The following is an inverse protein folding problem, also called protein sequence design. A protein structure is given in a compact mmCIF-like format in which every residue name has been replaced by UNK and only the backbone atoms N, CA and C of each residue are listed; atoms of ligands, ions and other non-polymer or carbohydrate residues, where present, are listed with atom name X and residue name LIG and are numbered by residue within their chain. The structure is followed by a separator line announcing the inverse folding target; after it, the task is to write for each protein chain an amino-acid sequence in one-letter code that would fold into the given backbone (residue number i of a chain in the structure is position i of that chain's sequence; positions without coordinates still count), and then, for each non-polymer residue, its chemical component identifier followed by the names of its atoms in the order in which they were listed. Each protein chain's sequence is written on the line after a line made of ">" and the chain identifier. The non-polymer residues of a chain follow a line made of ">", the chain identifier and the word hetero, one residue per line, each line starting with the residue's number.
data_IF_982037602391
#
_entry.id   IF_982037602391
#
_cell.length_a   1.000
_cell.length_b   1.000
_cell.length_c   1.000
_cell.angle_alpha   90.00
_cell.angle_beta   90.00
_cell.angle_gamma   90.00
#
_symmetry.space_group_name_H-M   'P 1'
#
loop_
_entity.id
_entity.type
_entity.pdbx_description
1 polymer ?
#
# COMPACT_ATOMS: atom_id res chain seq x y z
N UNK A 1 14.41 -13.02 5.11
CA UNK A 1 13.76 -12.20 4.03
C UNK A 1 13.57 -13.29 2.88
N UNK A 2 12.27 -13.17 2.64
CA UNK A 2 12.13 -14.27 1.22
C UNK A 2 12.15 -13.62 0.25
N UNK A 3 12.26 -14.13 -1.31
CA UNK A 3 12.21 -13.50 -2.58
C UNK A 3 11.51 -11.88 -2.59
N UNK A 4 9.82 -12.16 -2.37
CA UNK A 4 9.29 -11.17 -2.71
C UNK A 4 9.27 -9.44 -1.39
N UNK A 5 9.21 -9.88 -0.29
CA UNK A 5 10.41 -8.76 0.35
C UNK A 5 11.61 -7.98 0.15
N UNK A 6 12.61 -9.12 -0.73
CA UNK A 6 13.83 -8.81 -0.91
C UNK A 6 13.40 -7.83 -2.13
N UNK A 7 12.47 -8.27 -3.23
CA UNK A 7 12.03 -7.05 -4.62
C UNK A 7 11.64 -6.51 -4.08
N UNK A 8 10.62 -6.40 -3.11
CA UNK A 8 9.87 -4.70 -2.74
C UNK A 8 10.57 -4.32 -1.47
N UNK A 9 11.48 -4.48 -1.24
CA UNK A 9 12.69 -3.76 -1.09
C UNK A 9 13.82 -2.70 -2.08
N UNK A 10 14.14 -3.98 -2.72
CA UNK A 10 14.87 -3.68 -4.35
C UNK A 10 14.35 -2.41 -4.74
N UNK A 11 12.69 -2.59 -4.93
CA UNK A 11 11.98 -1.40 -5.58
C UNK A 11 11.97 -0.05 -5.26
N UNK A 12 12.01 -0.35 -3.84
CA UNK A 12 11.53 0.81 -2.32
C UNK A 12 13.29 1.99 -2.90
N UNK A 13 14.31 0.88 -2.53
CA UNK A 13 15.35 1.97 -3.05
C UNK A 13 15.71 2.25 -4.42
N UNK A 14 15.36 1.49 -5.15
CA UNK A 14 15.75 2.25 -6.65
C UNK A 14 14.93 3.30 -7.06
N UNK A 15 13.41 3.41 -6.41
CA UNK A 15 12.69 4.47 -7.02
C UNK A 15 12.11 5.44 -5.67
N UNK A 16 12.76 4.83 -4.58
CA UNK A 16 12.62 6.17 -3.35
C UNK A 16 11.45 6.10 -2.99
N UNK A 17 10.36 5.16 -3.61
CA UNK A 17 8.69 5.17 -3.54
C UNK A 17 8.28 3.59 -4.09
N UNK A 18 7.14 3.02 -3.22
CA UNK A 18 6.32 1.96 -4.11
C UNK A 18 4.94 2.30 -4.25
N UNK A 19 4.36 1.72 -5.08
CA UNK A 19 3.39 1.65 -4.61
C UNK A 19 2.48 0.76 -4.53
N UNK A 20 1.95 0.94 -3.01
CA UNK A 20 0.77 -0.42 -2.60
C UNK A 20 -0.97 -0.04 -3.42
N UNK A 21 -0.98 -1.13 -4.25
CA UNK A 21 -2.48 -1.69 -4.21
C UNK A 21 -3.06 -2.04 -3.00
N UNK A 22 -4.02 -1.18 -2.57
CA UNK A 22 -4.87 -1.97 -1.40
C UNK A 22 -6.38 -1.75 -1.54
N UNK A 23 -6.88 -3.34 -1.79
CA UNK A 23 -8.38 -3.18 -1.34
C UNK A 23 -8.96 -2.55 -0.60
N UNK A 24 -10.35 -2.21 -0.58
CA UNK A 24 -11.24 -1.40 0.53
C UNK A 24 -12.22 -2.25 1.18
N UNK A 25 -13.06 -2.94 0.65
CA UNK A 25 -13.67 -4.10 1.29
C UNK A 25 -13.41 -4.74 2.05
N UNK A 26 -13.13 -5.33 3.43
CA UNK A 26 -12.74 -6.34 4.21
C UNK A 26 -11.39 -6.05 4.20
N UNK A 27 -10.63 -5.34 3.89
CA UNK A 27 -9.27 -5.35 3.74
C UNK A 27 -9.01 -3.48 4.72
N UNK A 28 -9.88 -2.61 4.37
CA UNK A 28 -9.55 -1.69 5.53
C UNK A 28 -11.55 -1.45 5.85
N UNK A 29 -11.95 -1.66 5.34
CA UNK A 29 -13.33 -1.03 5.60
C UNK A 29 -14.42 -2.52 6.25
N UNK A 30 -15.03 -2.43 7.01
CA UNK A 30 -15.23 -3.84 7.71
C UNK A 30 -16.79 -4.00 6.85
N UNK A 31 -16.62 -4.75 5.46
CA UNK A 31 -17.98 -4.80 4.55
C UNK A 31 -18.50 -5.99 5.18
N UNK A 32 -17.93 -7.36 5.16
CA UNK A 32 -18.65 -8.52 5.31
C UNK A 32 -18.07 -9.32 6.73
N UNK A 33 -18.47 -10.69 6.82
CA UNK A 33 -18.85 -11.39 8.21
C UNK A 33 -16.81 -12.11 7.14
N UNK A 34 -16.46 -12.12 6.43
CA UNK A 34 -15.31 -12.94 6.44
C UNK A 34 -14.18 -11.96 6.59
N UNK A 35 -14.08 -10.73 6.74
CA UNK A 35 -13.28 -9.77 7.20
C UNK A 35 -12.74 -10.57 8.03
N UNK A 36 -10.99 -10.34 8.73
CA UNK A 36 -10.46 -10.58 9.86
C UNK A 36 -9.81 -9.27 10.44
N UNK A 37 -10.48 -8.18 11.58
CA UNK A 37 -10.55 -7.36 12.59
C UNK A 37 -8.60 -6.75 12.91
N UNK A 38 -7.88 -8.08 12.95
CA UNK A 38 -6.82 -7.79 13.47
C UNK A 38 -5.93 -7.65 11.94
N UNK A 39 -6.10 -8.13 10.69
CA UNK A 39 -5.45 -7.86 9.71
C UNK A 39 -5.75 -6.89 9.37
N UNK A 40 -7.23 -6.16 9.15
CA UNK A 40 -7.50 -4.76 9.16
C UNK A 40 -6.76 -4.07 9.91
N UNK A 41 -6.81 -3.69 11.02
CA UNK A 41 -5.84 -3.44 11.93
C UNK A 41 -4.06 -2.89 11.45
N UNK A 42 -3.51 -4.36 11.16
CA UNK A 42 -2.45 -4.44 10.75
C UNK A 42 -2.28 -3.54 9.64
N UNK A 43 -3.16 -4.25 8.50
CA UNK A 43 -3.13 -3.18 7.38
C UNK A 43 -3.43 -1.68 7.61
N UNK A 44 -4.34 -0.85 8.04
CA UNK A 44 -4.10 0.27 8.45
C UNK A 44 -2.59 0.85 8.68
N UNK A 45 -2.05 0.55 9.77
CA UNK A 45 -0.92 0.72 10.01
C UNK A 45 -0.01 0.68 9.48
N UNK A 46 0.51 -0.31 8.79
CA UNK A 46 1.66 -0.59 7.76
C UNK A 46 1.67 0.77 6.60
N UNK A 47 -0.03 0.47 6.43
CA UNK A 47 -0.28 1.61 5.32
C UNK A 47 0.37 2.65 5.99
N UNK A 48 0.06 3.44 6.79
CA UNK A 48 0.57 5.08 7.38
C UNK A 48 1.75 4.70 7.71
N UNK A 49 3.00 3.23 8.34
CA UNK A 49 4.04 3.98 8.28
C UNK A 49 4.87 3.53 6.69
N UNK A 50 4.28 2.89 5.91
CA UNK A 50 4.61 3.15 4.62
C UNK A 50 4.55 4.61 4.00
N UNK A 51 3.14 5.53 4.05
CA UNK A 51 3.44 6.54 3.20
C UNK A 51 4.47 7.29 3.57
N UNK A 52 4.78 6.95 5.30
CA UNK A 52 5.39 7.96 5.81
C UNK A 52 6.96 8.56 5.32
N UNK A 53 7.22 7.11 4.31
CA UNK A 53 9.05 6.95 3.82
C UNK A 53 8.84 6.70 2.35
N UNK A 54 8.04 6.84 1.84
CA UNK A 54 7.62 7.19 0.24
C UNK A 54 6.59 5.83 -0.47
N UNK A 55 5.46 5.78 -0.20
CA UNK A 55 4.65 5.16 -0.68
C UNK A 55 3.11 5.57 -1.34
N UNK A 56 2.97 5.68 -2.48
CA UNK A 56 1.64 5.77 -2.76
C UNK A 56 0.93 4.57 -2.74
N UNK A 57 -0.88 5.13 -2.62
CA UNK A 57 -1.93 4.82 -2.43
C UNK A 57 -2.73 4.21 -3.15
N UNK A 58 -3.18 2.97 -3.71
CA UNK A 58 -3.83 2.95 -4.70
C UNK A 58 -5.09 1.94 -3.81
N UNK A 59 -6.66 2.68 -4.11
CA UNK A 59 -7.37 2.19 -3.57
C UNK A 59 -7.98 1.23 -4.90
N UNK A 60 -7.76 -0.14 -4.53
CA UNK A 60 -9.17 -0.90 -5.86
C UNK A 60 -10.40 -1.41 -5.35
N UNK A 61 -11.44 -0.74 -5.66
CA UNK A 61 -12.70 -1.60 -5.60
C UNK A 61 -13.47 -1.60 -6.67
N UNK A 62 -14.34 -2.37 -6.24
CA UNK A 62 -15.76 -2.86 -7.49
C UNK A 62 -16.91 -1.61 -6.92
N UNK A 63 -16.58 -0.61 -6.47
CA UNK A 63 -18.07 -0.21 -6.45
C UNK A 63 -17.85 1.00 -7.15
N UNK A 64 -19.12 1.90 -7.42
CA UNK A 64 -19.19 2.81 -8.45
C UNK A 64 -18.68 4.13 -7.75
N UNK A 65 -18.36 4.96 -8.75
CA UNK A 65 -17.49 6.73 -8.68
C UNK A 65 -18.60 7.15 -7.55
N UNK A 66 -19.47 6.93 -7.43
CA UNK A 66 -20.24 7.98 -6.75
C UNK A 66 -19.95 7.08 -5.19
N UNK A 67 -20.01 6.08 -4.71
CA UNK A 67 -18.99 5.73 -3.43
C UNK A 67 -17.91 6.81 -3.47
N UNK A 68 -16.78 7.01 -4.11
CA UNK A 68 -15.56 7.20 -4.22
C UNK A 68 -15.11 7.72 -3.28
N UNK A 69 -16.18 9.10 -3.07
CA UNK A 69 -16.08 10.58 -1.90
C UNK A 69 -16.19 9.99 -0.55
N UNK A 70 -17.34 9.03 -0.02
CA UNK A 70 -17.19 8.26 0.71
C UNK A 70 -15.88 7.16 1.77
N UNK A 71 -15.18 6.93 0.13
CA UNK A 71 -13.96 6.12 0.67
C UNK A 71 -12.98 7.25 0.69
N UNK A 72 -12.87 7.58 0.41
CA UNK A 72 -11.75 8.88 0.70
C UNK A 72 -12.00 9.63 1.91
N UNK A 73 -12.54 9.68 2.24
CA UNK A 73 -13.43 10.41 3.53
C UNK A 73 -12.81 8.81 4.70
N UNK A 74 -13.57 7.79 4.56
CA UNK A 74 -13.19 6.87 5.45
C UNK A 74 -11.63 6.74 5.60
N UNK A 75 -11.04 6.83 4.80
CA UNK A 75 -9.53 6.50 4.65
C UNK A 75 -8.84 7.68 5.38
N UNK A 76 -9.11 8.71 4.83
CA UNK A 76 -8.72 9.74 5.33
C UNK A 76 -9.18 10.21 7.08
N UNK A 77 -10.15 9.60 7.38
CA UNK A 77 -10.59 9.55 9.25
C UNK A 77 -9.23 8.40 9.76
N UNK A 78 -9.10 7.38 8.71
CA UNK A 78 -7.89 6.41 9.29
C UNK A 78 -6.49 6.94 9.25
N UNK A 79 -6.56 7.98 8.43
CA UNK A 79 -5.24 8.84 8.31
C UNK A 79 -4.16 8.07 7.32
N UNK A 80 -5.14 7.89 6.07
CA UNK A 80 -4.42 7.50 4.80
C UNK A 80 -5.07 8.50 4.01
N UNK A 81 -3.97 9.09 3.13
CA UNK A 81 -4.10 10.01 2.16
C UNK A 81 -4.11 8.63 0.97
N UNK A 82 -5.04 8.95 -0.15
CA UNK A 82 -5.48 8.04 -1.36
C UNK A 82 -4.54 8.85 -2.16
N UNK A 83 -3.86 8.20 -2.89
CA UNK A 83 -3.08 8.98 -4.53
C UNK A 83 -4.05 8.91 -5.56
N UNK A 84 -4.86 7.24 -5.72
CA UNK A 84 -5.53 7.35 -6.92
C UNK A 84 -6.66 6.09 -6.04
N UNK A 85 -8.09 6.11 -7.18
CA UNK A 85 -8.88 5.31 -7.28
C UNK A 85 -9.30 4.75 -8.46
N UNK A 86 -9.07 2.67 -8.23
CA UNK A 86 -8.64 2.48 -9.58
C UNK A 86 -7.81 3.25 -11.32
N UNK A 87 -7.15 3.90 -10.71
CA UNK A 87 -6.30 4.50 -11.57
C UNK A 87 -4.79 4.30 -10.99
N UNK A 88 -3.99 4.82 -12.11
CA UNK A 88 -2.68 4.77 -11.58
C UNK A 88 -2.31 6.23 -11.19
N UNK A 89 -1.50 6.67 -10.32
CA UNK A 89 -1.10 8.30 -10.01
C UNK A 89 -0.82 9.20 -11.12
N UNK A 90 -0.57 10.25 -11.27
CA UNK A 90 -0.29 11.28 -11.97
C UNK A 90 1.39 10.65 -12.28
N UNK A 91 2.08 11.05 -10.80
CA UNK A 91 3.25 10.98 -11.18
C UNK A 91 4.30 9.99 -10.02
N UNK A 92 3.91 8.92 -11.54
CA UNK A 92 5.06 7.79 -11.36
C UNK A 92 6.29 7.89 -11.57
N UNK A 93 7.24 7.40 -10.26
CA UNK A 93 8.49 7.64 -10.60
C UNK A 93 9.38 6.39 -11.77
N UNK A 94 8.44 5.43 -12.30
CA UNK A 94 8.77 4.57 -13.39
C UNK A 94 8.24 4.18 -14.40
N UNK A 95 7.22 5.49 -14.71
CA UNK A 95 6.29 5.76 -15.68
C UNK A 95 5.26 5.32 -16.09
N UNK A 96 4.19 5.60 -16.44
CA UNK A 96 2.82 5.37 -16.63
C UNK A 96 2.32 4.52 -18.07
N UNK A 97 2.62 3.46 -18.21
CA UNK A 97 2.74 3.06 -19.73
C UNK A 97 1.55 2.22 -20.13
N UNK A 98 0.30 2.73 -21.06
CA UNK A 98 -0.20 2.11 -21.55
C UNK A 98 -1.95 1.07 -20.91
N UNK A 99 -2.52 2.35 -19.49
CA UNK A 99 -3.30 2.49 -18.78
C UNK A 99 -3.39 1.23 -17.63
N UNK A 100 -2.46 0.51 -18.21
CA UNK A 100 -2.52 -0.67 -17.20
C UNK A 100 -2.25 -0.44 -15.26
N UNK A 101 -2.81 -0.41 -14.47
CA UNK A 101 -2.73 -0.41 -12.97
C UNK A 101 -1.52 -0.92 -12.70
N UNK A 102 -0.57 -0.45 -12.21
CA UNK A 102 0.52 -0.62 -11.68
C UNK A 102 0.26 -0.83 -10.31
N UNK A 103 1.56 -1.96 -9.63
CA UNK A 103 1.46 -2.10 -8.21
C UNK A 103 2.73 -2.45 -8.05
N UNK A 104 3.40 -2.20 -7.05
CA UNK A 104 4.78 -3.01 -6.79
C UNK A 104 4.29 -3.78 -5.19
N UNK A 105 3.33 -4.00 -4.77
CA UNK A 105 2.61 -4.81 -3.46
C UNK A 105 1.33 -4.42 -3.32
N UNK A 106 0.70 -5.36 -3.19
CA UNK A 106 -1.52 -6.01 -2.93
C UNK A 106 -1.19 -6.19 -1.64
N UNK A 107 -2.44 -5.65 -0.81
CA UNK A 107 -3.06 -5.80 -0.28
C UNK A 107 -4.90 -6.20 -0.06
N UNK A 108 -5.05 -7.70 0.17
CA UNK A 108 -6.35 -7.68 -0.58
C UNK A 108 -6.92 -8.77 0.43
N UNK A 109 -7.82 -8.96 0.87
CA UNK A 109 -8.19 -9.94 1.78
C UNK A 109 -8.52 -11.17 1.29
N UNK A 110 -8.78 -11.05 -0.54
CA UNK A 110 -8.73 -12.39 -0.79
C UNK A 110 -7.40 -13.01 -1.44
N UNK A 111 -7.16 -12.38 -1.53
CA UNK A 111 -5.38 -12.32 -1.87
C UNK A 111 -4.37 -12.63 -1.10
N UNK A 112 -4.72 -13.71 0.01
CA UNK A 112 -3.65 -13.88 1.06
C UNK A 112 -3.25 -12.20 1.49
N UNK A 113 -4.19 -11.60 2.07
CA UNK A 113 -3.72 -10.37 3.28
C UNK A 113 -2.76 -10.93 4.02
N UNK A 114 -2.68 -11.64 5.06
CA UNK A 114 -1.64 -12.09 6.09
C UNK A 114 -0.02 -12.36 5.37
N UNK A 115 -0.12 -13.04 4.56
CA UNK A 115 1.39 -12.97 3.74
C UNK A 115 1.27 -11.83 3.36
N UNK A 116 0.65 -11.03 2.33
CA UNK A 116 1.12 -10.11 2.01
C UNK A 116 1.40 -8.65 2.71
N UNK A 117 0.83 -8.87 4.47
CA UNK A 117 1.00 -7.74 5.61
C UNK A 117 2.48 -8.00 6.03
N UNK A 118 3.11 -9.63 6.07
CA UNK A 118 4.57 -10.10 6.51
C UNK A 118 5.48 -9.49 5.42
N UNK A 119 4.85 -10.02 4.12
CA UNK A 119 6.13 -9.23 2.89
C UNK A 119 6.19 -7.57 3.18
N UNK A 120 5.03 -6.89 3.43
CA UNK A 120 5.27 -5.99 3.69
C UNK A 120 6.13 -4.89 4.62
N UNK A 121 5.80 -6.06 5.79
CA UNK A 121 6.49 -5.46 6.98
C UNK A 121 7.74 -5.97 7.11
N UNK A 122 8.27 -6.71 6.52
CA UNK A 122 9.98 -6.79 6.39
C UNK A 122 10.48 -6.21 5.21
N UNK A 123 9.78 -6.25 4.15
CA UNK A 123 10.55 -4.77 3.50
C UNK A 123 10.39 -3.14 3.87
N UNK A 124 9.76 -2.78 5.06
CA UNK A 124 9.53 -1.80 5.62
C UNK A 124 10.47 -1.56 6.43
N UNK A 125 10.71 -2.61 7.14
CA UNK A 125 11.77 -2.26 8.29
C UNK A 125 13.28 -2.20 7.80
N UNK A 126 13.57 -3.53 6.49
CA UNK A 126 14.39 -2.99 5.96
C UNK A 126 14.99 -1.61 5.22
N UNK A 127 13.60 -1.02 4.52
CA UNK A 127 13.89 0.28 3.95
C UNK A 127 14.25 1.43 5.31
N UNK A 128 13.68 1.37 6.47
CA UNK A 128 13.69 2.29 7.30
C UNK A 128 14.68 2.46 7.42
N UNK A 129 15.79 1.14 7.85
CA UNK A 129 16.93 1.08 8.40
C UNK A 129 17.94 1.37 7.05
N UNK A 130 17.99 1.35 6.15
CA UNK A 130 18.50 1.44 4.72
C UNK A 130 17.83 3.39 5.22
N UNK A 131 17.49 3.66 5.20
CA UNK A 131 17.25 5.60 5.23
C UNK A 131 17.92 6.01 6.49
N UNK A 132 18.07 5.03 7.56
CA UNK A 132 19.07 5.62 9.08
C UNK A 132 20.12 5.52 8.29
N UNK A 133 20.26 4.43 7.89
CA UNK A 133 21.96 4.57 7.59
C UNK A 133 22.34 5.90 6.15
N UNK A 134 21.92 6.18 5.78
CA UNK A 134 22.59 7.33 4.61
C UNK A 134 22.24 8.56 5.40
N UNK A 135 21.28 8.76 6.14
CA UNK A 135 21.53 9.87 7.37
C UNK A 135 22.57 10.02 8.38
N UNK A 136 23.16 9.20 8.56
CA UNK A 136 23.69 8.79 9.93
C UNK A 136 25.69 8.69 8.74
N UNK A 137 25.70 8.46 7.68
CA UNK A 137 26.58 8.91 6.71
C UNK A 137 26.44 9.89 5.89
N UNK A 138 26.15 11.02 5.97
CA UNK A 138 25.64 11.97 5.46
C UNK A 138 26.32 13.23 6.47
#
# INVERSE_FOLDING_TARGET
>A
MCVYSKRLFREWILYGKIVLAVDFDDTLYPWGVLGNEKDRAKAIKLIKESMQVGAYIVIFTASDKERYNEIIKYCRALGITIDSINQNPIDLPFGNNGGKIFYNHNLCDRSGLNGSLKILNKALKQYKKYKQKLILTN
#
